data_IF_994187471644
#
_entry.id   IF_994187471644
#
_cell.length_a   1.000
_cell.length_b   1.000
_cell.length_c   1.000
_cell.angle_alpha   90.00
_cell.angle_beta   90.00
_cell.angle_gamma   90.00
#
_symmetry.space_group_name_H-M   'P 1'
#
loop_
_entity.id
_entity.type
_entity.pdbx_description
1 polymer ?
#
# COMPACT_ATOMS: atom_id res chain seq x y z
N UNK A 1 1.14 55.22 22.23
CA UNK A 1 1.97 55.20 21.31
C UNK A 1 3.29 54.97 21.52
N UNK A 2 3.33 53.62 20.75
CA UNK A 2 3.57 53.46 19.23
C UNK A 2 5.43 53.31 19.46
N UNK A 3 5.73 51.65 18.73
CA UNK A 3 5.79 51.41 17.96
C UNK A 3 6.13 49.89 17.88
N UNK A 4 5.34 48.69 17.11
CA UNK A 4 5.79 47.66 16.81
C UNK A 4 6.63 48.03 15.33
N UNK A 5 7.83 47.54 15.61
CA UNK A 5 9.14 47.73 14.26
C UNK A 5 9.03 45.85 13.61
N UNK A 6 7.54 46.08 12.22
CA UNK A 6 7.82 44.80 12.24
C UNK A 6 9.40 44.66 10.97
N UNK A 7 9.70 43.84 11.18
CA UNK A 7 11.02 43.62 10.36
C UNK A 7 10.38 42.07 9.16
N UNK A 8 9.83 42.41 7.94
CA UNK A 8 9.70 40.85 7.05
C UNK A 8 11.31 40.82 7.03
N UNK A 9 11.59 39.53 7.63
CA UNK A 9 12.40 38.80 6.83
C UNK A 9 12.15 38.37 5.42
N UNK A 10 13.01 39.12 4.44
CA UNK A 10 13.26 38.67 2.87
C UNK A 10 13.79 37.02 3.50
N UNK A 11 13.00 36.27 3.65
CA UNK A 11 13.71 34.68 3.38
C UNK A 11 14.40 34.88 1.88
N UNK A 12 15.50 34.65 1.48
CA UNK A 12 15.79 34.12 0.51
C UNK A 12 15.59 32.83 0.46
N UNK A 13 14.53 32.57 -0.52
CA UNK A 13 14.08 31.10 -0.99
C UNK A 13 15.30 30.07 -1.27
N UNK A 14 15.91 29.59 0.09
CA UNK A 14 16.39 28.25 0.29
C UNK A 14 15.03 27.27 0.59
N UNK A 15 15.32 25.97 -0.80
CA UNK A 15 14.33 25.32 -0.57
C UNK A 15 14.06 24.35 0.33
N UNK A 16 13.25 24.56 1.11
CA UNK A 16 12.69 24.05 2.12
C UNK A 16 12.79 22.68 2.29
N UNK A 17 13.53 21.66 2.38
CA UNK A 17 13.52 20.01 2.36
C UNK A 17 12.35 19.67 2.87
N UNK A 18 11.40 19.01 2.24
CA UNK A 18 9.90 18.36 2.63
C UNK A 18 10.45 16.95 2.48
N UNK A 19 9.41 16.48 3.56
CA UNK A 19 9.18 14.78 3.26
C UNK A 19 8.76 14.78 2.44
N UNK A 20 8.65 13.13 1.53
CA UNK A 20 7.76 12.90 0.18
C UNK A 20 6.52 12.07 0.96
N UNK A 21 6.53 11.70 2.39
CA UNK A 21 5.76 11.00 2.57
C UNK A 21 4.80 11.64 3.70
N UNK A 22 4.45 12.85 4.34
CA UNK A 22 4.29 13.76 5.43
C UNK A 22 4.00 14.98 5.19
N UNK A 23 4.62 15.79 3.74
CA UNK A 23 4.79 17.07 3.45
C UNK A 23 5.33 17.75 4.78
N UNK A 24 6.12 17.21 5.74
CA UNK A 24 6.85 18.25 7.13
C UNK A 24 7.97 18.65 6.44
N UNK A 25 8.26 19.97 6.80
CA UNK A 25 9.95 20.57 6.49
C UNK A 25 10.82 19.57 7.52
N UNK A 26 11.76 19.13 7.15
CA UNK A 26 12.85 18.58 7.41
C UNK A 26 13.62 18.96 7.55
N UNK A 27 14.33 19.58 9.61
CA UNK A 27 15.37 20.32 9.66
C UNK A 27 16.30 19.06 10.07
N UNK A 28 17.26 19.02 9.77
CA UNK A 28 18.21 17.83 10.14
C UNK A 28 18.72 17.26 9.31
N UNK A 29 18.77 15.76 10.01
CA UNK A 29 18.96 14.22 9.29
C UNK A 29 17.98 13.69 8.19
N UNK A 30 18.20 13.52 7.10
CA UNK A 30 17.31 12.55 5.95
C UNK A 30 17.54 11.73 5.49
N UNK A 31 17.10 11.21 4.69
CA UNK A 31 17.34 9.86 3.85
C UNK A 31 16.98 10.33 2.09
N UNK A 32 17.84 10.13 1.00
CA UNK A 32 17.45 10.31 0.02
C UNK A 32 16.66 8.93 -0.53
N UNK A 33 15.53 9.51 -1.07
CA UNK A 33 14.37 8.18 -1.24
C UNK A 33 14.67 7.17 -2.06
N UNK A 34 15.71 7.41 -3.22
CA UNK A 34 16.33 6.66 -4.43
C UNK A 34 17.35 6.15 -3.68
N UNK A 35 18.09 6.05 -2.82
CA UNK A 35 19.16 5.00 -2.14
C UNK A 35 18.48 4.39 -1.04
N UNK A 36 17.21 4.67 -0.25
CA UNK A 36 16.80 4.26 0.91
C UNK A 36 16.14 3.04 0.82
N UNK A 37 16.83 1.75 1.51
CA UNK A 37 16.10 0.75 1.46
C UNK A 37 15.58 0.28 2.57
N UNK A 38 14.40 -0.69 3.09
CA UNK A 38 13.53 -1.16 3.90
C UNK A 38 14.53 -2.39 4.77
N UNK A 39 14.68 -1.97 6.31
CA UNK A 39 15.12 -3.21 6.90
C UNK A 39 15.34 -4.27 6.59
N UNK A 40 13.43 -5.40 6.69
CA UNK A 40 13.68 -6.44 6.90
C UNK A 40 13.17 -7.50 5.31
N UNK A 41 13.03 -6.52 4.26
CA UNK A 41 12.90 -7.14 3.02
C UNK A 41 14.18 -6.52 1.82
N UNK A 42 14.92 -5.39 2.57
CA UNK A 42 15.70 -4.91 1.73
C UNK A 42 15.13 -4.71 0.30
N UNK A 43 13.91 -4.37 0.46
CA UNK A 43 13.59 -3.71 -0.72
C UNK A 43 13.52 -2.11 -0.99
N UNK A 44 13.92 -1.49 -2.05
CA UNK A 44 13.68 -0.35 -2.19
C UNK A 44 12.76 0.38 -1.99
N UNK A 45 12.93 1.82 -0.73
CA UNK A 45 11.86 2.07 -0.19
C UNK A 45 10.46 2.54 -1.56
N UNK A 46 11.26 3.28 -2.70
CA UNK A 46 10.71 3.52 -3.64
C UNK A 46 9.77 2.35 -4.09
N UNK A 47 10.04 1.23 -4.17
CA UNK A 47 9.22 0.02 -4.85
C UNK A 47 8.52 -0.27 -3.77
N UNK A 48 8.53 -0.41 -2.43
CA UNK A 48 7.78 -0.42 -1.70
C UNK A 48 6.51 0.50 -1.08
N UNK A 49 6.78 1.99 -1.18
CA UNK A 49 5.62 2.78 -1.46
C UNK A 49 4.69 2.58 -2.80
N UNK A 50 5.34 2.01 -3.99
CA UNK A 50 4.52 1.34 -5.19
C UNK A 50 3.87 0.71 -4.77
N UNK A 51 4.28 -0.64 -3.98
CA UNK A 51 3.51 -2.03 -3.73
C UNK A 51 2.45 -1.33 -2.50
N UNK A 52 2.48 -0.50 -1.80
CA UNK A 52 1.29 -0.22 -0.92
C UNK A 52 0.42 1.06 -1.49
N UNK A 53 1.16 1.66 -2.29
CA UNK A 53 -0.40 2.32 -3.16
C UNK A 53 -1.27 1.70 -4.23
N UNK A 54 -0.23 0.33 -4.70
CA UNK A 54 -0.94 -0.52 -5.36
C UNK A 54 -0.97 -0.03 -6.96
N UNK A 55 -1.61 -0.66 -7.70
CA UNK A 55 -1.92 -0.64 -9.27
C UNK A 55 -2.58 0.51 -9.90
N UNK A 56 -3.34 1.36 -8.88
CA UNK A 56 -4.19 2.00 -9.46
C UNK A 56 -3.79 3.54 -9.19
N UNK A 57 -2.60 3.88 -8.91
CA UNK A 57 -1.46 4.93 -8.95
C UNK A 57 -0.15 4.44 -9.04
N UNK A 58 0.50 5.92 -10.05
CA UNK A 58 1.83 5.61 -10.21
C UNK A 58 2.47 6.64 -9.35
N UNK A 59 3.56 5.90 -8.60
CA UNK A 59 4.42 6.96 -7.56
C UNK A 59 5.32 7.86 -8.62
N UNK A 60 5.86 8.56 -8.72
CA UNK A 60 6.79 9.31 -9.43
C UNK A 60 7.49 10.13 -8.85
N UNK A 61 9.27 9.48 -8.71
CA UNK A 61 10.45 9.95 -7.56
C UNK A 61 11.10 10.95 -8.18
N UNK A 62 11.76 12.03 -7.63
CA UNK A 62 12.67 12.68 -8.34
C UNK A 62 14.25 12.12 -7.53
N UNK A 63 15.51 12.28 -7.93
CA UNK A 63 16.51 12.19 -7.87
C UNK A 63 16.81 13.05 -6.09
N UNK A 64 16.09 14.55 -5.81
CA UNK A 64 16.28 15.02 -5.08
C UNK A 64 15.38 15.09 -3.52
N UNK A 65 14.52 13.84 -3.91
CA UNK A 65 12.91 13.45 -3.05
C UNK A 65 13.73 13.26 -1.69
N UNK A 66 13.35 13.13 -0.97
CA UNK A 66 13.71 13.01 0.75
C UNK A 66 12.82 12.53 1.54
N UNK A 67 13.11 11.77 2.19
CA UNK A 67 11.80 11.12 3.66
C UNK A 67 12.88 11.48 5.11
N UNK A 68 12.10 12.15 5.98
CA UNK A 68 12.35 12.16 7.22
C UNK A 68 12.44 10.73 7.89
N UNK A 69 13.23 11.03 8.66
CA UNK A 69 13.37 9.87 10.09
C UNK A 69 12.08 9.13 10.41
N UNK A 70 11.50 9.80 10.53
CA UNK A 70 9.79 9.36 11.11
C UNK A 70 9.30 8.47 10.08
N UNK A 71 9.15 8.94 9.07
CA UNK A 71 8.43 8.12 7.84
C UNK A 71 9.20 6.89 6.89
N UNK A 72 10.63 7.27 7.74
CA UNK A 72 11.45 6.03 6.98
C UNK A 72 11.40 4.83 8.48
N UNK A 73 11.23 5.15 9.34
CA UNK A 73 10.89 4.48 10.77
C UNK A 73 9.77 3.77 10.29
N UNK A 74 8.66 4.44 9.85
CA UNK A 74 7.20 4.36 10.02
C UNK A 74 7.39 2.73 8.47
N UNK A 75 7.88 3.23 7.69
CA UNK A 75 7.69 2.25 6.54
C UNK A 75 9.01 0.88 6.94
N UNK A 76 9.65 1.08 8.14
CA UNK A 76 10.54 0.10 8.23
C UNK A 76 9.46 -0.79 9.48
N UNK A 77 8.65 -0.69 9.73
CA UNK A 77 7.74 -1.50 10.62
C UNK A 77 6.61 -1.60 9.91
N UNK A 78 6.41 -0.90 8.96
CA UNK A 78 5.24 -1.33 7.77
C UNK A 78 5.32 -3.06 7.17
N UNK A 79 6.97 -2.33 6.80
CA UNK A 79 7.84 -3.79 5.85
C UNK A 79 8.15 -4.93 6.40
N UNK A 80 8.44 -4.76 8.16
CA UNK A 80 8.35 -6.00 9.09
C UNK A 80 6.95 -6.74 9.43
N UNK A 81 5.76 -6.06 9.61
CA UNK A 81 4.81 -6.42 9.96
C UNK A 81 4.62 -6.67 8.62
N UNK A 82 4.29 -6.45 7.59
CA UNK A 82 4.07 -6.97 6.45
C UNK A 82 4.78 -8.57 6.40
N UNK A 83 5.69 -8.57 6.46
CA UNK A 83 6.69 -9.94 6.45
C UNK A 83 6.02 -10.74 7.71
N UNK A 84 6.08 -10.65 8.75
CA UNK A 84 4.85 -11.05 9.84
C UNK A 84 3.62 -11.84 10.08
N UNK A 85 3.05 -10.68 8.73
CA UNK A 85 1.90 -11.17 8.78
C UNK A 85 1.68 -12.09 7.76
N UNK A 86 2.47 -11.97 6.28
CA UNK A 86 2.52 -13.05 5.52
C UNK A 86 3.35 -15.00 6.26
N UNK A 87 4.25 -14.71 7.19
CA UNK A 87 4.78 -16.19 7.81
C UNK A 87 3.58 -16.69 8.71
N UNK A 88 2.77 -15.95 9.57
CA UNK A 88 1.70 -15.92 10.21
C UNK A 88 0.39 -16.96 9.33
N UNK A 89 0.10 -15.81 8.00
CA UNK A 89 -0.67 -16.61 7.12
C UNK A 89 -0.85 -18.23 6.89
N UNK A 90 0.76 -18.39 6.61
CA UNK A 90 1.45 -19.06 5.45
C UNK A 90 1.22 -20.56 6.91
N UNK A 91 1.36 -19.96 8.04
CA UNK A 91 1.70 -20.98 8.97
C UNK A 91 -0.04 -21.67 9.36
N UNK A 92 -0.73 -20.72 8.91
CA UNK A 92 -1.97 -21.39 9.53
C UNK A 92 -2.77 -21.75 8.34
N UNK A 93 -2.48 -21.43 6.88
CA UNK A 93 -2.70 -21.91 5.40
C UNK A 93 -2.31 -23.40 5.67
N UNK A 94 -1.11 -23.69 5.95
CA UNK A 94 -0.30 -25.17 5.98
C UNK A 94 -0.92 -26.06 6.96
N UNK A 95 -1.96 -25.62 8.48
CA UNK A 95 -2.32 -26.21 9.11
C UNK A 95 -4.04 -26.83 8.71
N UNK A 96 -4.29 -25.67 7.64
CA UNK A 96 -5.72 -26.16 7.35
C UNK A 96 -5.06 -27.35 5.96
N UNK A 97 -4.11 -27.10 4.72
CA UNK A 97 -4.01 -28.23 4.18
C UNK A 97 -3.90 -29.54 4.25
N UNK A 98 -2.66 -29.61 5.90
CA UNK A 98 -3.26 -30.67 6.69
C UNK A 98 -4.37 -31.45 7.29
N UNK A 99 -4.83 -30.60 7.66
CA UNK A 99 -6.07 -30.91 8.59
C UNK A 99 -7.73 -31.41 7.31
N UNK A 100 -7.14 -30.75 6.07
CA UNK A 100 -8.00 -31.10 4.94
C UNK A 100 -7.69 -32.25 3.66
N UNK A 101 -6.13 -32.23 4.26
CA UNK A 101 -5.56 -33.60 3.69
C UNK A 101 -5.67 -33.01 1.76
N UNK A 102 -5.39 -32.02 1.96
CA UNK A 102 -5.07 -30.35 0.77
C UNK A 102 -3.68 -31.09 -0.26
N UNK A 103 -3.92 -31.06 -0.98
CA UNK A 103 -1.78 -30.89 -2.07
C UNK A 103 -1.52 -29.92 -1.14
N UNK A 104 0.33 -29.78 -0.54
CA UNK A 104 0.83 -28.91 -0.11
C UNK A 104 1.15 -27.58 -1.25
N UNK A 105 0.58 -26.34 -0.91
CA UNK A 105 0.71 -24.93 -1.28
C UNK A 105 -0.37 -24.94 -2.00
N UNK A 106 -2.21 -25.76 -2.47
CA UNK A 106 -2.69 -25.57 -2.93
C UNK A 106 -3.54 -24.18 -2.38
N UNK A 107 -3.34 -23.50 -0.87
CA UNK A 107 -3.88 -22.50 -0.62
C UNK A 107 -3.23 -21.29 -0.75
N UNK A 108 -1.60 -21.67 -0.54
CA UNK A 108 -0.74 -20.88 -0.56
C UNK A 108 -0.75 -19.79 -2.13
N UNK A 109 -0.99 -20.75 -3.18
CA UNK A 109 -0.37 -20.24 -4.56
C UNK A 109 -1.75 -19.31 -4.96
N UNK A 110 -2.87 -19.14 -4.33
CA UNK A 110 -3.67 -18.35 -5.02
C UNK A 110 -3.68 -17.02 -4.75
N UNK A 111 -2.61 -16.51 -4.52
CA UNK A 111 -2.11 -14.98 -4.63
C UNK A 111 -2.31 -14.05 -5.65
N UNK A 112 -3.67 -14.62 -6.85
CA UNK A 112 -3.95 -14.18 -8.00
C UNK A 112 -5.56 -14.26 -7.63
N UNK A 113 -6.25 -12.74 -7.84
CA UNK A 113 -7.37 -12.23 -7.75
C UNK A 113 -8.15 -12.68 -6.55
N UNK A 114 -8.67 -11.58 -6.22
CA UNK A 114 -9.88 -11.42 -5.04
C UNK A 114 -10.96 -11.46 -6.19
N UNK A 115 -11.94 -12.39 -6.22
CA UNK A 115 -13.09 -12.74 -6.38
C UNK A 115 -13.37 -14.13 -6.26
N UNK A 116 -13.11 -15.03 -4.97
CA UNK A 116 -13.76 -16.26 -4.95
C UNK A 116 -14.76 -15.35 -3.54
N UNK A 117 -16.32 -15.98 -4.31
CA UNK A 117 -17.69 -15.47 -3.92
C UNK A 117 -17.31 -16.72 -2.47
N UNK A 118 -17.69 -16.12 -1.13
CA UNK A 118 -17.66 -17.36 0.07
C UNK A 118 -18.12 -18.39 -0.38
N UNK A 119 -17.65 -19.62 0.26
CA UNK A 119 -18.24 -20.95 0.04
C UNK A 119 -19.30 -21.22 0.66
N UNK A 120 -20.55 -21.30 -0.15
CA UNK A 120 -21.82 -21.34 0.56
C UNK A 120 -21.71 -22.78 1.34
N UNK A 121 -21.79 -22.39 2.90
CA UNK A 121 -21.51 -23.04 3.52
C UNK A 121 -23.10 -24.21 3.33
N UNK A 122 -22.93 -25.18 2.17
CA UNK A 122 -24.10 -25.93 2.07
C UNK A 122 -25.42 -26.53 3.10
N UNK A 123 -25.66 -25.73 3.60
CA UNK A 123 -26.61 -25.92 4.61
C UNK A 123 -27.85 -26.90 4.00
N UNK A 124 -27.61 -28.65 4.31
CA UNK A 124 -29.10 -29.14 3.26
C UNK A 124 -30.26 -28.66 4.01
N UNK A 125 -30.94 -28.23 3.13
CA UNK A 125 -32.62 -28.46 3.22
C UNK A 125 -33.38 -28.12 1.94
N UNK A 126 -34.25 -29.89 1.78
CA UNK A 126 -34.65 -29.71 0.50
C UNK A 126 -35.50 -28.97 -0.19
N UNK A 127 -35.75 -28.81 -1.28
CA UNK A 127 -36.59 -28.51 -2.45
C UNK A 127 -37.42 -27.55 -2.40
N UNK A 128 -37.76 -26.66 -3.49
CA UNK A 128 -38.55 -26.57 -4.99
C UNK A 128 -37.95 -25.37 -6.05
N UNK A 129 -38.20 -25.55 -7.28
CA UNK A 129 -37.91 -24.38 -8.56
C UNK A 129 -38.68 -23.44 -8.74
N UNK A 130 -37.64 -22.57 -9.77
CA UNK A 130 -38.08 -21.70 -10.38
C UNK A 130 -38.50 -19.98 -10.01
N UNK A 131 -37.99 -19.43 -10.65
CA UNK A 131 -38.53 -18.39 -12.32
C UNK A 131 -36.91 -17.85 -12.73
N UNK A 132 -36.60 -17.99 -14.18
CA UNK A 132 -36.09 -17.19 -14.67
C UNK A 132 -36.37 -15.59 -14.37
N UNK A 133 -35.21 -14.71 -14.69
CA UNK A 133 -35.64 -13.26 -15.17
C UNK A 133 -34.35 -12.90 -15.49
N UNK A 134 -33.73 -13.04 -17.24
CA UNK A 134 -32.90 -12.13 -17.61
C UNK A 134 -32.35 -10.62 -16.82
N UNK A 135 -31.36 -10.55 -17.12
CA UNK A 135 -31.08 -9.17 -17.53
C UNK A 135 -29.76 -9.06 -17.84
N UNK A 136 -29.42 -8.86 -18.73
CA UNK A 136 -27.99 -8.14 -20.02
C UNK A 136 -28.76 -6.69 -19.20
N UNK A 137 -26.96 -5.67 -19.09
CA UNK A 137 -26.60 -4.50 -19.24
C UNK A 137 -25.39 -4.47 -18.18
N UNK A 138 -24.34 -4.27 -19.54
CA UNK A 138 -23.65 -3.19 -18.96
C UNK A 138 -22.07 -3.49 -19.08
N UNK A 139 -21.47 -3.31 -20.04
CA UNK A 139 -20.05 -3.25 -20.01
C UNK A 139 -19.30 -1.90 -19.50
N UNK A 140 -19.35 -1.83 -18.20
CA UNK A 140 -18.26 -0.79 -17.86
C UNK A 140 -17.31 -0.30 -18.70
N UNK A 141 -16.94 0.64 -19.45
CA UNK A 141 -15.61 0.93 -20.14
C UNK A 141 -14.88 1.18 -18.68
N UNK A 142 -13.52 1.04 -18.06
CA UNK A 142 -13.09 0.70 -16.86
C UNK A 142 -12.19 2.10 -17.69
N UNK A 143 -12.49 3.47 -17.70
CA UNK A 143 -11.60 4.36 -17.87
C UNK A 143 -10.56 4.63 -16.59
N UNK A 144 -9.61 3.50 -16.80
CA UNK A 144 -8.47 3.62 -15.83
C UNK A 144 -7.75 5.13 -15.46
N UNK A 145 -8.61 6.20 -14.93
CA UNK A 145 -7.97 7.76 -14.58
C UNK A 145 -7.07 7.23 -13.88
N UNK A 146 -5.76 6.96 -14.39
CA UNK A 146 -4.52 6.54 -13.43
C UNK A 146 -4.15 7.83 -12.69
N UNK A 147 -4.46 8.34 -11.52
CA UNK A 147 -4.38 9.32 -10.73
C UNK A 147 -2.87 9.00 -10.47
N UNK A 148 -2.09 10.10 -11.15
CA UNK A 148 -0.59 10.08 -10.67
C UNK A 148 -0.39 10.71 -9.18
N UNK A 149 0.47 10.56 -8.22
CA UNK A 149 -0.01 11.07 -6.37
C UNK A 149 1.81 11.66 -7.26
N UNK A 150 1.68 12.66 -7.27
CA UNK A 150 2.09 13.67 -6.99
C UNK A 150 2.68 14.07 -5.83
N UNK A 151 3.44 14.17 -5.06
CA UNK A 151 3.31 14.63 -3.73
C UNK A 151 4.42 15.54 -3.69
N UNK A 152 3.88 17.00 -3.87
CA UNK A 152 4.87 18.16 -3.56
C UNK A 152 6.13 18.02 -2.72
#
# INVERSE_FOLDING_TARGET
MSSATSNPATVLSGEELRCFVCDIVVSGRYYTLATCRTQSTQVRLIEKLGQLVGERYMVVISEDDIICRGCANLMNTLDRLETEMCSVRNVVLRFLEKKYALEEGELLNNKTTISCPPPQMLHNTSIIPGTDLDQDVGAVERRHSVAYIRVA
#
